data_IF_741066322063
#
_entry.id   IF_741066322063
#
_cell.length_a   1.000
_cell.length_b   1.000
_cell.length_c   1.000
_cell.angle_alpha   90.00
_cell.angle_beta   90.00
_cell.angle_gamma   90.00
#
_symmetry.space_group_name_H-M   'P 1'
#
loop_
_entity.id
_entity.type
_entity.pdbx_description
1 polymer ?
#
# COMPACT_ATOMS: atom_id res chain seq x y z
N UNK A 1 1.33 -17.54 18.85
CA UNK A 1 1.60 -15.96 18.01
C UNK A 1 1.13 -15.00 18.36
N UNK A 2 1.50 -13.64 18.21
CA UNK A 2 0.44 -12.48 18.16
C UNK A 2 -0.96 -12.33 18.13
N UNK A 3 -1.21 -11.59 19.08
CA UNK A 3 -2.97 -11.67 19.37
C UNK A 3 -2.84 -10.62 18.41
N UNK A 4 -3.85 -10.37 17.39
CA UNK A 4 -4.22 -9.87 16.75
C UNK A 4 -5.13 -8.90 16.96
N UNK A 5 -5.05 -7.77 17.80
CA UNK A 5 -6.66 -6.90 18.08
C UNK A 5 -7.37 -6.48 17.31
N UNK A 6 -6.77 -6.03 16.50
CA UNK A 6 -7.11 -5.45 14.93
C UNK A 6 -6.69 -6.22 14.40
N UNK A 7 -7.80 -7.24 13.24
CA UNK A 7 -7.07 -7.39 12.68
C UNK A 7 -7.48 -6.64 10.86
N UNK A 8 -6.95 -6.80 10.32
CA UNK A 8 -7.35 -6.20 8.55
C UNK A 8 -8.25 -6.34 7.81
N UNK A 9 -9.32 -7.05 8.34
CA UNK A 9 -10.89 -6.90 8.26
C UNK A 9 -11.36 -5.49 7.55
N UNK A 10 -10.93 -4.79 8.47
CA UNK A 10 -11.06 -3.16 7.52
C UNK A 10 -10.11 -2.81 6.16
N UNK A 11 -9.32 -3.58 5.93
CA UNK A 11 -7.86 -3.28 4.99
C UNK A 11 -9.37 -4.37 3.76
N UNK A 12 -9.00 -5.48 4.28
CA UNK A 12 -10.11 -6.88 3.06
C UNK A 12 -11.15 -5.87 2.50
N UNK A 13 -12.11 -5.47 3.75
CA UNK A 13 -13.47 -4.68 3.38
C UNK A 13 -13.04 -3.38 2.33
N UNK A 14 -11.59 -2.41 2.32
CA UNK A 14 -11.58 -1.69 1.58
C UNK A 14 -11.08 -2.42 0.43
N UNK A 15 -10.26 -3.67 0.03
CA UNK A 15 -10.00 -3.72 -0.45
C UNK A 15 -11.29 -4.57 -1.58
N UNK A 16 -12.15 -5.23 -1.04
CA UNK A 16 -13.44 -5.62 -1.88
C UNK A 16 -14.74 -4.12 -2.04
N UNK A 17 -14.27 -3.10 -1.36
CA UNK A 17 -14.90 -2.22 -1.58
C UNK A 17 -14.83 -0.97 -2.75
N UNK A 18 -13.07 -1.23 -3.41
CA UNK A 18 -12.08 -0.33 -3.88
C UNK A 18 -12.40 -1.49 -5.38
N UNK A 19 -12.61 -2.50 -5.32
CA UNK A 19 -12.90 -3.77 -6.33
C UNK A 19 -14.16 -3.60 -6.89
N UNK A 20 -15.20 -3.00 -6.01
CA UNK A 20 -16.32 -3.15 -6.13
C UNK A 20 -16.71 -2.32 -6.51
N UNK A 21 -15.85 -0.61 -6.78
CA UNK A 21 -16.33 0.69 -7.00
C UNK A 21 -15.33 0.97 -8.13
N UNK A 22 -14.39 -0.11 -8.75
CA UNK A 22 -13.51 -0.01 -9.54
C UNK A 22 -14.44 -0.47 -11.12
N UNK A 23 -13.94 0.64 -12.24
CA UNK A 23 -14.63 0.04 -13.34
C UNK A 23 -15.18 -0.93 -13.62
N UNK A 24 -15.88 -2.29 -13.31
CA UNK A 24 -15.84 -3.21 -13.40
C UNK A 24 -14.86 -3.21 -15.46
N UNK A 25 -13.76 -4.50 -14.87
CA UNK A 25 -12.81 -4.76 -16.00
C UNK A 25 -14.32 -5.23 -17.33
N UNK A 26 -14.53 -4.56 -18.11
CA UNK A 26 -15.47 -4.93 -18.92
C UNK A 26 -14.16 -6.54 -19.63
N UNK A 27 -15.08 -7.93 -19.71
CA UNK A 27 -14.11 -8.71 -20.79
C UNK A 27 -13.32 -8.37 -21.68
N UNK A 28 -12.57 -8.23 -21.63
CA UNK A 28 -11.76 -7.56 -23.02
C UNK A 28 -11.98 -8.35 -23.87
N UNK A 29 -12.36 -9.67 -24.31
CA UNK A 29 -12.74 -10.72 -24.67
C UNK A 29 -14.17 -10.57 -25.41
N UNK A 30 -14.67 -10.23 -24.24
CA UNK A 30 -16.46 -10.39 -24.66
C UNK A 30 -16.70 -8.92 -25.56
N UNK A 31 -16.51 -7.57 -25.35
CA UNK A 31 -16.33 -6.24 -25.71
C UNK A 31 -15.21 -6.75 -27.45
N UNK A 32 -14.03 -7.12 -27.19
CA UNK A 32 -13.40 -7.13 -28.57
C UNK A 32 -14.36 -7.94 -29.64
N UNK A 33 -15.07 -9.19 -28.95
CA UNK A 33 -15.58 -10.30 -30.03
C UNK A 33 -16.88 -9.73 -30.41
N UNK A 34 -17.61 -8.48 -29.88
CA UNK A 34 -18.66 -7.96 -30.13
C UNK A 34 -18.51 -6.87 -31.21
N UNK A 35 -16.94 -6.16 -30.94
CA UNK A 35 -16.72 -5.33 -31.97
C UNK A 35 -16.25 -6.02 -33.30
N UNK A 36 -15.76 -7.10 -33.20
CA UNK A 36 -15.21 -7.32 -34.06
C UNK A 36 -16.19 -8.12 -35.31
N UNK A 37 -17.28 -8.72 -34.40
CA UNK A 37 -18.67 -8.93 -35.19
C UNK A 37 -18.84 -7.86 -36.20
N UNK A 38 -19.40 -6.64 -35.35
CA UNK A 38 -19.80 -5.39 -36.19
C UNK A 38 -18.90 -5.19 -37.00
N UNK A 39 -17.86 -5.30 -37.01
CA UNK A 39 -16.62 -4.39 -38.41
C UNK A 39 -16.86 -5.49 -39.50
N UNK A 40 -16.68 -6.88 -38.85
CA UNK A 40 -17.13 -7.99 -40.28
C UNK A 40 -18.53 -7.81 -40.84
N UNK A 41 -19.35 -7.11 -40.06
CA UNK A 41 -20.61 -7.08 -41.14
C UNK A 41 -20.69 -5.67 -41.70
N UNK A 42 -20.04 -4.97 -41.01
CA UNK A 42 -19.90 -3.06 -41.79
C UNK A 42 -19.17 -3.68 -43.31
N UNK A 43 -18.04 -4.44 -42.99
CA UNK A 43 -17.21 -5.09 -44.39
C UNK A 43 -17.58 -5.35 -45.37
N UNK A 44 -18.78 -6.33 -45.08
CA UNK A 44 -19.38 -7.16 -45.81
C UNK A 44 -21.15 -6.62 -46.49
N UNK A 45 -21.33 -5.48 -45.34
CA UNK A 45 -22.13 -4.88 -46.32
C UNK A 45 -21.76 -4.03 -47.50
N UNK A 46 -20.65 -3.16 -47.20
CA UNK A 46 -19.73 -2.27 -47.90
C UNK A 46 -19.40 -3.25 -48.72
N UNK A 47 -19.29 -4.09 -49.19
CA UNK A 47 -18.75 -5.26 -50.61
C UNK A 47 -20.26 -4.88 -51.37
N UNK A 48 -20.97 -5.76 -50.67
CA UNK A 48 -22.37 -5.76 -51.15
C UNK A 48 -22.99 -4.71 -51.81
N UNK A 49 -22.57 -3.61 -51.54
CA UNK A 49 -23.41 -1.87 -52.09
C UNK A 49 -22.46 -1.28 -52.85
N UNK A 50 -20.93 -1.12 -52.88
CA UNK A 50 -20.07 -0.68 -53.24
C UNK A 50 -19.20 -1.64 -54.04
N UNK A 51 -18.53 -2.70 -53.86
CA UNK A 51 -18.28 -3.51 -55.26
C UNK A 51 -17.02 -2.83 -55.34
N UNK A 52 -15.69 -2.48 -54.36
CA UNK A 52 -14.69 -1.65 -54.44
C UNK A 52 -13.96 -2.27 -53.46
N UNK A 53 -12.96 -2.67 -53.32
CA UNK A 53 -11.91 -3.35 -52.57
C UNK A 53 -10.88 -2.17 -51.88
N UNK A 54 -10.68 -1.09 -52.63
CA UNK A 54 -9.80 -0.50 -51.85
C UNK A 54 -10.78 0.37 -50.72
N UNK A 55 -11.74 0.90 -51.15
CA UNK A 55 -12.89 1.47 -50.19
C UNK A 55 -13.25 -0.08 -48.79
N UNK A 56 -13.16 -0.97 -48.80
CA UNK A 56 -13.57 -1.96 -47.66
C UNK A 56 -12.39 -2.00 -46.78
N UNK A 57 -11.11 -2.38 -47.82
CA UNK A 57 -9.81 -2.56 -47.22
C UNK A 57 -9.44 -1.35 -46.00
N UNK A 58 -9.79 0.11 -46.91
CA UNK A 58 -9.82 1.48 -45.95
C UNK A 58 -10.77 1.60 -44.92
N UNK A 59 -12.08 0.73 -44.78
CA UNK A 59 -12.89 0.91 -43.55
C UNK A 59 -12.30 -0.12 -42.53
N UNK A 60 -11.54 -1.28 -42.70
CA UNK A 60 -11.08 -2.41 -41.77
C UNK A 60 -9.97 -2.09 -41.01
N UNK A 61 -9.22 -1.04 -41.96
CA UNK A 61 -8.13 -0.26 -41.09
C UNK A 61 -8.71 0.78 -40.12
N UNK A 62 -9.50 1.59 -40.73
CA UNK A 62 -9.92 2.30 -39.86
C UNK A 62 -10.70 1.92 -38.62
N UNK A 63 -11.45 0.68 -38.87
CA UNK A 63 -11.98 0.08 -37.38
C UNK A 63 -10.93 -0.64 -36.70
N UNK A 64 -10.05 -1.54 -36.97
CA UNK A 64 -8.77 -2.12 -36.40
C UNK A 64 -8.59 -0.63 -35.48
N UNK A 65 -8.33 0.66 -36.14
CA UNK A 65 -7.60 1.37 -35.37
C UNK A 65 -8.30 1.90 -34.09
N UNK A 66 -9.64 2.26 -34.21
CA UNK A 66 -10.89 2.55 -33.87
C UNK A 66 -10.78 0.93 -32.59
N UNK A 67 -10.62 0.43 -32.55
CA UNK A 67 -10.41 -0.62 -31.54
C UNK A 67 -9.61 -0.62 -30.82
N UNK A 68 -8.14 -0.65 -31.56
CA UNK A 68 -6.66 -0.20 -30.79
C UNK A 68 -7.35 1.02 -30.12
N UNK A 69 -7.88 2.18 -30.44
CA UNK A 69 -7.78 3.55 -29.37
C UNK A 69 -8.60 3.09 -28.63
N UNK A 70 -9.76 2.25 -28.39
CA UNK A 70 -10.71 1.84 -27.70
C UNK A 70 -9.83 1.10 -25.89
N UNK A 71 -8.89 0.26 -26.85
CA UNK A 71 -8.37 -0.88 -25.70
C UNK A 71 -7.36 0.51 -24.90
N UNK A 72 -6.89 1.44 -25.31
CA UNK A 72 -5.82 1.95 -25.02
C UNK A 72 -6.66 3.01 -24.00
N UNK A 73 -7.72 3.74 -24.61
CA UNK A 73 -8.00 4.64 -23.64
C UNK A 73 -9.07 3.95 -22.28
N UNK A 74 -9.07 2.38 -22.51
CA UNK A 74 -9.68 1.68 -21.58
C UNK A 74 -8.62 1.12 -20.35
N UNK A 75 -7.74 1.06 -20.89
CA UNK A 75 -5.64 1.06 -20.09
C UNK A 75 -5.11 1.83 -19.42
N UNK A 76 -5.55 3.18 -20.07
CA UNK A 76 -4.88 4.30 -19.65
C UNK A 76 -5.90 5.54 -18.82
N UNK A 77 -7.25 4.64 -18.52
CA UNK A 77 -8.08 5.65 -17.52
C UNK A 77 -7.71 5.45 -16.34
N UNK A 78 -8.22 7.01 -15.86
CA UNK A 78 -7.44 7.15 -14.83
C UNK A 78 -7.81 6.68 -13.21
N UNK A 79 -9.06 6.47 -13.58
CA UNK A 79 -9.76 5.43 -12.79
C UNK A 79 -9.29 4.02 -12.02
N UNK A 80 -8.90 3.43 -13.38
CA UNK A 80 -7.90 2.41 -13.34
C UNK A 80 -6.73 1.81 -12.38
N UNK A 81 -5.93 3.28 -13.04
CA UNK A 81 -4.54 3.57 -12.50
C UNK A 81 -4.87 3.76 -11.21
N UNK A 82 -5.74 4.47 -10.79
CA UNK A 82 -5.73 5.06 -9.20
C UNK A 82 -5.95 3.96 -8.58
N UNK A 83 -7.32 3.12 -8.90
CA UNK A 83 -7.59 2.12 -8.28
C UNK A 83 -6.40 1.03 -7.87
N UNK A 84 -5.56 0.41 -9.26
CA UNK A 84 -4.36 -0.53 -8.77
C UNK A 84 -3.36 0.50 -8.46
N UNK A 85 -3.36 1.48 -7.62
CA UNK A 85 -2.48 2.11 -7.07
C UNK A 85 -2.57 2.23 -5.89
N UNK A 86 -3.59 2.25 -5.42
CA UNK A 86 -4.19 2.02 -3.97
C UNK A 86 -4.23 0.37 -3.33
N UNK A 87 -4.72 -0.50 -4.74
CA UNK A 87 -4.67 -1.65 -4.33
C UNK A 87 -2.93 -1.97 -3.84
N UNK A 88 -2.55 -1.49 -4.79
CA UNK A 88 -0.89 -2.08 -4.78
C UNK A 88 -1.14 -1.28 -3.42
N UNK A 89 -0.78 -0.33 -2.71
CA UNK A 89 -0.94 -0.21 -0.90
C UNK A 89 -1.04 -0.87 -0.22
N UNK A 90 -2.07 -1.22 -0.41
CA UNK A 90 -3.12 -2.21 0.60
C UNK A 90 -2.82 -3.35 0.57
N UNK A 91 -2.21 -3.89 -0.72
CA UNK A 91 -1.14 -5.43 -0.56
C UNK A 91 -0.13 -5.56 0.31
N UNK A 92 0.53 -4.25 0.41
CA UNK A 92 1.59 -4.03 0.81
C UNK A 92 1.63 -4.30 2.73
N UNK A 93 0.24 -3.29 3.08
CA UNK A 93 -0.06 -3.60 4.30
C UNK A 93 -0.68 -4.83 4.93
N UNK A 94 -1.10 -5.79 3.93
CA UNK A 94 -1.38 -6.55 4.17
C UNK A 94 -0.73 -7.39 4.42
N UNK A 95 0.58 -7.77 3.68
CA UNK A 95 2.21 -8.32 3.77
C UNK A 95 2.44 -8.06 5.35
N UNK A 96 2.53 -7.18 5.66
CA UNK A 96 3.34 -6.35 6.52
C UNK A 96 2.49 -6.92 7.57
N UNK A 97 1.27 -6.64 7.88
CA UNK A 97 0.10 -7.24 9.06
C UNK A 97 0.28 -8.73 9.12
N UNK A 98 0.31 -9.90 8.23
CA UNK A 98 0.94 -11.25 8.08
C UNK A 98 2.06 -11.26 8.78
N UNK A 99 3.23 -10.43 8.07
CA UNK A 99 4.40 -10.97 9.25
C UNK A 99 4.14 -10.25 10.33
N UNK A 100 3.63 -9.76 11.08
CA UNK A 100 3.24 -8.96 12.31
C UNK A 100 2.77 -10.32 13.19
N UNK A 101 1.68 -10.60 12.61
CA UNK A 101 0.87 -11.98 13.27
C UNK A 101 2.19 -13.52 13.48
N UNK A 102 2.87 -13.24 12.91
CA UNK A 102 3.67 -14.56 13.20
C UNK A 102 5.07 -13.91 14.19
N UNK A 103 4.69 -12.86 14.96
CA UNK A 103 5.08 -12.51 16.34
C UNK A 103 5.07 -13.29 17.30
N UNK A 104 6.16 -13.96 18.42
CA UNK A 104 5.91 -14.51 19.33
C UNK A 104 4.43 -14.48 20.53
N UNK A 105 4.20 -15.20 21.12
CA UNK A 105 3.50 -14.94 22.18
C UNK A 105 3.92 -13.86 23.03
N UNK A 106 3.36 -12.91 23.87
CA UNK A 106 3.54 -11.44 24.16
C UNK A 106 3.34 -10.01 23.77
N UNK A 107 3.40 -10.51 22.12
CA UNK A 107 2.94 -9.02 21.28
C UNK A 107 1.56 -8.94 20.88
N UNK A 108 1.16 -8.26 20.72
CA UNK A 108 -0.43 -7.55 20.24
C UNK A 108 -0.18 -6.45 19.02
N UNK A 109 -0.83 -6.74 18.29
CA UNK A 109 -1.23 -5.92 16.50
C UNK A 109 -1.70 -5.08 16.49
N UNK A 110 -2.55 -4.04 15.92
CA UNK A 110 -3.40 -3.34 15.80
C UNK A 110 -2.99 -2.30 14.36
N UNK A 111 -3.88 -3.18 13.60
CA UNK A 111 -3.50 -2.52 12.76
C UNK A 111 -4.82 -1.30 11.85
N UNK A 112 -4.28 -0.36 10.96
CA UNK A 112 -5.82 0.58 10.41
C UNK A 112 -6.06 1.33 11.37
N UNK A 113 -5.09 1.93 12.42
CA UNK A 113 -5.75 3.00 13.53
C UNK A 113 -5.62 4.37 13.49
N UNK A 114 -6.97 5.24 13.81
CA UNK A 114 -6.96 6.43 13.91
C UNK A 114 -6.61 7.15 15.05
N UNK A 115 -5.36 7.86 15.38
CA UNK A 115 -5.16 8.35 16.34
C UNK A 115 -4.85 10.13 16.51
N UNK A 116 -5.81 10.98 16.82
CA UNK A 116 -5.26 12.72 16.97
C UNK A 116 -5.24 12.90 15.52
N UNK A 117 -6.17 12.32 14.66
CA UNK A 117 -5.95 12.87 12.97
C UNK A 117 -5.54 11.72 12.04
N UNK A 118 -4.21 11.62 12.66
CA UNK A 118 -3.41 10.72 11.90
C UNK A 118 -3.75 8.83 11.95
N UNK A 119 -3.91 8.16 10.41
CA UNK A 119 -3.95 6.87 10.37
C UNK A 119 -2.72 6.28 10.33
N UNK A 120 -2.40 5.05 11.25
CA UNK A 120 -1.57 4.67 11.75
C UNK A 120 -1.55 2.91 10.86
N UNK A 121 -0.95 2.50 9.68
CA UNK A 121 -0.82 1.56 9.38
C UNK A 121 -0.49 0.18 10.32
N UNK A 122 0.22 0.34 10.96
CA UNK A 122 0.36 -0.95 12.39
C UNK A 122 1.36 -0.51 13.59
N UNK A 123 0.45 -0.57 14.29
CA UNK A 123 1.57 -0.84 15.89
C UNK A 123 1.46 -2.15 16.41
N UNK A 124 2.74 -2.45 16.37
CA UNK A 124 3.11 -3.60 17.52
C UNK A 124 3.45 -3.22 18.65
N UNK A 125 2.93 -3.90 19.99
CA UNK A 125 3.44 -3.61 21.59
C UNK A 125 3.45 -5.11 21.84
N UNK A 126 4.90 -4.84 22.38
CA UNK A 126 5.27 -6.12 23.29
C UNK A 126 6.09 -6.18 24.13
N UNK A 127 7.19 -7.25 24.34
CA UNK A 127 7.97 -7.19 25.34
C UNK A 127 9.11 -6.25 25.33
N UNK A 128 9.87 -5.99 23.95
CA UNK A 128 10.61 -5.20 23.51
C UNK A 128 10.24 -3.47 23.37
N UNK A 129 9.35 -3.41 23.64
CA UNK A 129 8.53 -1.87 23.38
C UNK A 129 7.02 -1.77 22.62
N UNK A 130 7.59 -0.67 21.86
CA UNK A 130 6.39 0.02 21.51
C UNK A 130 6.38 0.32 19.73
N UNK A 131 6.01 -0.34 18.58
CA UNK A 131 6.97 0.26 17.35
C UNK A 131 5.50 1.10 16.47
N UNK A 132 5.88 2.11 16.00
CA UNK A 132 4.58 2.29 14.90
C UNK A 132 5.29 2.40 13.69
N UNK A 133 4.42 1.83 12.45
CA UNK A 133 5.10 1.01 11.44
C UNK A 133 4.56 1.97 10.17
N UNK A 134 5.32 2.44 8.94
CA UNK A 134 4.91 2.90 8.10
C UNK A 134 4.49 2.17 7.11
N UNK A 135 4.25 1.80 6.26
CA UNK A 135 4.12 0.46 4.83
C UNK A 135 4.22 1.30 3.56
N UNK A 136 5.08 1.21 2.84
CA UNK A 136 5.19 1.45 1.48
C UNK A 136 5.75 0.10 0.27
N UNK A 137 4.71 -0.22 -0.24
CA UNK A 137 4.92 -1.18 -1.80
C UNK A 137 5.44 -0.87 -2.57
N UNK A 138 6.67 -0.03 -2.71
CA UNK A 138 7.85 0.91 -3.49
C UNK A 138 8.19 -0.49 -4.11
N UNK A 139 9.01 -0.39 -5.36
CA UNK A 139 9.93 -0.87 -6.19
C UNK A 139 11.61 -1.06 -5.88
N UNK A 140 12.09 0.51 -6.01
CA UNK A 140 13.07 0.56 -5.26
C UNK A 140 13.11 2.21 -4.04
N UNK A 141 13.42 2.46 -3.23
CA UNK A 141 13.40 3.94 -2.45
C UNK A 141 15.12 4.06 -2.10
N UNK A 142 15.36 4.91 -2.36
CA UNK A 142 16.63 5.93 -1.63
C UNK A 142 16.21 6.97 -0.63
N UNK A 143 17.05 7.20 0.22
CA UNK A 143 17.62 8.52 1.03
C UNK A 143 18.55 9.01 0.79
N UNK A 144 18.70 10.49 0.69
CA UNK A 144 20.05 11.07 0.89
C UNK A 144 20.24 11.21 2.35
N UNK A 145 21.31 12.39 2.81
CA UNK A 145 21.75 12.44 4.07
C UNK A 145 21.17 13.47 4.94
N UNK A 146 20.47 14.48 4.19
CA UNK A 146 19.56 15.85 4.30
C UNK A 146 17.84 14.88 4.76
N UNK A 147 17.49 13.31 4.60
CA UNK A 147 16.43 13.20 4.58
C UNK A 147 15.28 13.37 3.43
N UNK A 148 15.88 13.60 2.45
CA UNK A 148 15.11 14.00 1.29
C UNK A 148 15.26 12.45 0.50
N UNK A 149 13.61 12.15 -0.04
CA UNK A 149 13.31 10.81 -0.42
C UNK A 149 12.89 10.82 -1.71
N UNK A 150 13.55 9.58 -2.37
CA UNK A 150 13.34 9.52 -3.89
C UNK A 150 12.48 7.72 -3.76
N UNK A 151 11.89 7.81 -4.90
CA UNK A 151 11.48 6.44 -5.24
C UNK A 151 11.59 5.80 -6.69
N UNK A 152 11.54 4.92 -6.96
CA UNK A 152 12.01 4.68 -8.41
C UNK A 152 10.53 4.23 -9.37
N UNK A 153 10.68 5.03 -10.27
CA UNK A 153 8.83 4.78 -11.08
C UNK A 153 9.58 4.99 -12.82
N UNK A 154 8.87 4.14 -13.77
CA UNK A 154 9.25 4.56 -14.76
C UNK A 154 10.81 4.26 -15.05
N UNK A 155 11.59 3.80 -14.91
CA UNK A 155 13.08 3.66 -15.16
C UNK A 155 13.41 5.07 -14.30
N UNK A 156 13.17 5.63 -14.08
CA UNK A 156 13.80 7.11 -12.97
C UNK A 156 13.68 7.15 -11.47
N UNK A 157 14.59 8.23 -10.60
CA UNK A 157 14.50 8.55 -9.75
C UNK A 157 13.69 9.55 -9.84
N UNK A 158 12.51 9.43 -8.98
CA UNK A 158 11.74 10.72 -8.75
C UNK A 158 11.27 11.05 -7.16
N UNK A 159 11.80 12.23 -6.50
CA UNK A 159 11.86 12.74 -5.64
C UNK A 159 9.94 12.76 -4.91
N UNK A 160 10.31 12.51 -3.45
CA UNK A 160 8.79 11.88 -2.71
C UNK A 160 8.24 13.35 -2.08
N UNK A 161 7.56 13.96 -2.25
CA UNK A 161 6.68 15.16 -1.70
C UNK A 161 7.10 15.14 -0.09
N UNK A 162 6.92 14.12 0.40
CA UNK A 162 6.12 13.58 1.61
C UNK A 162 7.09 11.89 2.26
N UNK A 163 8.18 12.59 2.83
CA UNK A 163 8.88 11.53 3.22
C UNK A 163 8.26 10.33 4.34
N UNK A 164 8.25 9.32 3.51
CA UNK A 164 7.27 8.02 4.68
C UNK A 164 8.07 8.07 6.15
N UNK A 165 9.58 8.36 6.23
CA UNK A 165 9.77 8.80 7.89
C UNK A 165 9.49 10.46 8.53
N UNK A 166 9.00 11.13 7.26
CA UNK A 166 8.33 12.55 8.01
C UNK A 166 6.66 11.54 8.51
N UNK A 167 6.11 11.36 7.72
CA UNK A 167 4.84 10.64 7.70
C UNK A 167 4.81 10.12 9.06
N UNK A 168 5.71 8.83 9.07
CA UNK A 168 5.78 8.18 10.36
C UNK A 168 6.17 8.43 11.85
N UNK A 169 6.91 9.65 11.81
CA UNK A 169 7.19 10.91 12.62
C UNK A 169 5.90 11.30 13.08
N UNK A 170 4.83 11.98 12.32
CA UNK A 170 3.76 12.72 12.83
C UNK A 170 3.12 11.27 13.45
N UNK A 171 2.97 9.88 12.87
CA UNK A 171 2.20 9.33 13.71
C UNK A 171 2.90 8.76 14.97
N UNK A 172 4.34 8.53 15.21
CA UNK A 172 4.84 8.27 16.42
C UNK A 172 3.94 9.51 17.69
N UNK A 173 4.18 10.81 17.11
CA UNK A 173 3.64 11.99 17.88
C UNK A 173 2.23 12.14 18.03
N UNK A 174 1.17 11.28 17.11
CA UNK A 174 0.05 11.39 17.71
C UNK A 174 -0.21 9.74 18.59
N UNK A 175 0.54 8.84 18.44
CA UNK A 175 0.53 7.79 19.42
C UNK A 175 1.48 7.89 20.59
N UNK A 176 2.14 8.73 20.81
CA UNK A 176 2.76 9.41 22.17
C UNK A 176 1.85 10.25 22.93
N UNK A 177 1.15 11.20 21.77
CA UNK A 177 0.06 12.02 22.48
C UNK A 177 -0.96 11.38 23.43
N UNK A 178 -1.10 10.32 22.23
CA UNK A 178 -2.47 9.71 22.59
C UNK A 178 -2.41 8.41 23.80
N UNK A 179 -1.41 8.21 24.28
CA UNK A 179 -0.77 7.16 24.83
C UNK A 179 -0.76 8.41 26.71
N UNK A 180 -0.10 9.14 26.53
CA UNK A 180 0.08 10.21 27.55
C UNK A 180 -1.28 10.87 28.13
N UNK A 181 -2.13 10.99 26.78
CA UNK A 181 -3.26 11.93 27.38
C UNK A 181 -3.94 10.63 28.10
N UNK A 182 -4.22 9.51 27.89
CA UNK A 182 -5.13 8.40 28.26
C UNK A 182 -4.45 7.50 29.58
N UNK A 183 -3.24 7.32 29.60
CA UNK A 183 -2.94 6.45 30.52
C UNK A 183 -1.64 7.68 31.69
N UNK A 184 -1.27 8.45 30.91
CA UNK A 184 -0.25 9.28 31.61
C UNK A 184 1.51 8.94 31.28
N UNK A 185 1.50 7.76 30.51
CA UNK A 185 2.71 7.35 30.12
C UNK A 185 3.44 8.34 28.62
N UNK A 186 4.67 8.17 29.21
CA UNK A 186 5.92 8.95 28.45
C UNK A 186 6.92 7.98 27.92
N UNK A 187 6.78 6.89 27.16
CA UNK A 187 7.15 5.90 26.22
C UNK A 187 8.06 6.05 25.22
N UNK A 188 9.36 5.47 24.92
CA UNK A 188 9.35 5.46 23.56
C UNK A 188 8.74 4.72 22.71
N UNK A 189 9.10 5.19 21.15
CA UNK A 189 7.64 4.65 20.64
C UNK A 189 8.83 4.46 19.52
N UNK A 190 9.18 3.30 18.89
CA UNK A 190 10.15 3.50 17.62
C UNK A 190 9.51 3.58 16.66
N UNK A 191 9.86 4.38 15.57
CA UNK A 191 9.45 4.50 13.76
C UNK A 191 9.97 3.39 13.28
N UNK A 192 9.60 2.69 12.23
CA UNK A 192 10.36 1.97 11.31
C UNK A 192 9.08 2.13 9.68
N UNK A 193 9.70 2.31 8.80
CA UNK A 193 9.73 2.15 7.75
C UNK A 193 10.17 0.69 6.78
N UNK A 194 8.60 0.22 6.90
CA UNK A 194 8.76 -1.07 6.17
C UNK A 194 8.47 -1.05 4.61
N UNK A 195 9.50 -1.08 3.81
CA UNK A 195 9.52 -1.74 2.05
C UNK A 195 8.68 -3.29 2.08
N UNK A 196 7.32 -3.38 1.80
CA UNK A 196 6.55 -4.33 1.02
C UNK A 196 7.08 -5.05 0.41
N UNK A 197 7.56 -4.59 -0.55
CA UNK A 197 8.35 -5.43 -1.79
C UNK A 197 9.57 -6.04 -1.15
N UNK A 198 9.48 -7.44 -1.42
CA UNK A 198 10.82 -7.80 -0.59
C UNK A 198 12.27 -7.77 -1.81
N UNK A 199 11.41 -7.83 -2.51
CA UNK A 199 12.47 -7.39 -3.87
C UNK A 199 12.90 -5.82 -3.95
N UNK A 200 12.62 -5.08 -3.05
CA UNK A 200 13.10 -3.36 -3.21
C UNK A 200 14.64 -3.60 -3.04
N UNK A 201 15.29 -2.96 -3.69
CA UNK A 201 16.55 -2.21 -3.31
C UNK A 201 16.44 -0.85 -2.09
N UNK A 202 17.28 -0.30 -1.56
CA UNK A 202 17.10 0.17 -1.05
C UNK A 202 18.91 0.82 -1.36
N UNK A 203 18.49 2.25 -1.60
CA UNK A 203 20.06 3.26 -1.87
C UNK A 203 20.11 4.28 -0.63
N UNK A 204 20.17 3.59 0.53
CA UNK A 204 20.25 4.66 1.62
C UNK A 204 21.92 3.97 2.56
N UNK A 205 22.15 4.94 2.70
CA UNK A 205 23.59 5.08 3.47
C UNK A 205 23.82 4.12 4.96
N UNK A 206 22.93 4.29 5.55
CA UNK A 206 22.49 3.20 7.10
C UNK A 206 21.04 3.45 7.46
N UNK A 207 20.99 1.71 7.91
CA UNK A 207 19.00 1.33 7.85
C UNK A 207 18.48 1.88 8.70
N UNK A 208 18.97 3.73 9.17
CA UNK A 208 18.75 4.87 10.25
C UNK A 208 18.61 5.55 9.00
N UNK A 209 17.28 6.68 9.73
CA UNK A 209 17.33 7.87 8.20
C UNK A 209 15.96 8.66 9.14
N UNK A 210 16.59 9.83 8.77
CA UNK A 210 16.09 11.21 9.19
C UNK A 210 14.24 11.24 8.76
N UNK A 211 13.18 11.64 9.73
CA UNK A 211 14.06 12.59 11.08
C UNK A 211 14.00 11.41 12.03
N UNK A 212 15.14 11.87 12.91
CA UNK A 212 15.76 11.12 14.03
C UNK A 212 16.06 9.97 14.01
N UNK A 213 15.71 8.71 14.87
CA UNK A 213 16.25 7.23 14.62
C UNK A 213 15.18 6.47 13.96
N UNK A 214 14.95 6.85 12.76
CA UNK A 214 13.58 5.94 12.43
C UNK A 214 14.70 4.98 11.24
N UNK A 215 14.13 3.48 11.76
CA UNK A 215 14.68 2.62 10.80
C UNK A 215 13.93 2.44 9.42
N UNK A 216 14.69 1.64 9.17
CA UNK A 216 13.93 1.09 7.52
C UNK A 216 14.60 -0.57 7.14
N UNK A 217 13.35 -0.85 6.77
CA UNK A 217 13.76 -2.29 6.92
C UNK A 217 12.98 -2.81 5.47
N UNK A 218 13.40 -4.18 5.05
CA UNK A 218 12.62 -5.22 3.95
C UNK A 218 12.13 -6.13 5.08
N UNK A 219 10.73 -6.75 4.78
CA UNK A 219 10.02 -7.45 5.20
C UNK A 219 10.56 -9.33 5.66
N UNK A 220 11.65 -9.51 5.36
CA UNK A 220 12.17 -10.48 5.95
C UNK A 220 13.46 -9.95 7.05
N UNK A 221 13.27 -8.91 7.19
CA UNK A 221 14.43 -8.22 8.47
C UNK A 221 13.29 -7.76 10.03
N UNK A 222 11.91 -7.33 9.31
CA UNK A 222 10.92 -6.98 10.28
C UNK A 222 11.04 -7.96 11.56
N UNK A 223 10.80 -9.29 11.67
CA UNK A 223 10.68 -10.00 12.91
C UNK A 223 12.19 -10.04 13.65
N UNK A 224 13.21 -9.79 12.97
CA UNK A 224 14.19 -9.66 13.97
C UNK A 224 14.60 -8.49 14.55
N UNK A 225 14.55 -7.35 13.97
CA UNK A 225 14.44 -6.01 13.85
C UNK A 225 13.53 -5.76 15.36
N UNK A 226 12.32 -6.22 15.47
CA UNK A 226 11.77 -6.14 16.35
C UNK A 226 11.83 -6.77 17.38
N UNK A 227 12.35 -8.06 17.64
CA UNK A 227 12.68 -8.91 18.72
C UNK A 227 13.99 -9.06 19.10
N UNK A 228 14.75 -8.27 18.24
CA UNK A 228 15.85 -7.82 19.21
C UNK A 228 16.20 -6.68 19.58
N UNK A 229 15.23 -5.55 19.34
CA UNK A 229 14.98 -4.03 20.62
C UNK A 229 15.55 -3.96 21.34
N UNK A 230 17.09 -3.51 21.96
CA UNK A 230 17.33 -3.49 22.95
C UNK A 230 17.40 -2.04 23.93
N UNK A 231 16.21 -1.73 24.55
CA UNK A 231 15.63 -0.32 25.19
C UNK A 231 15.02 -0.15 26.42
N UNK A 232 13.77 -1.01 25.73
CA UNK A 232 12.41 -0.89 26.88
C UNK A 232 11.62 -2.13 26.91
N UNK A 233 11.49 -2.68 28.26
CA UNK A 233 11.17 -3.83 28.48
C UNK A 233 9.66 -3.79 29.24
N UNK A 234 8.77 -4.31 28.34
CA UNK A 234 7.22 -3.97 29.03
C UNK A 234 6.63 -5.34 29.70
N UNK A 235 6.32 -5.12 30.65
CA UNK A 235 5.65 -6.61 31.46
C UNK A 235 4.01 -6.54 30.82
N UNK A 236 3.66 -7.71 30.60
CA UNK A 236 2.24 -8.50 30.23
C UNK A 236 1.32 -7.44 30.60
N UNK A 237 1.19 -6.89 31.48
CA UNK A 237 0.00 -6.18 31.78
C UNK A 237 0.07 -4.98 31.25
N UNK A 238 1.15 -4.00 31.32
CA UNK A 238 1.39 -2.84 30.56
C UNK A 238 1.40 -3.12 29.19
N UNK A 239 1.81 -3.95 28.40
CA UNK A 239 1.29 -4.25 26.75
C UNK A 239 -0.06 -4.73 26.59
N UNK A 240 -0.76 -5.25 27.70
CA UNK A 240 -2.36 -5.88 27.73
C UNK A 240 -2.93 -4.16 28.11
N UNK A 241 -2.84 -3.35 28.52
CA UNK A 241 -3.51 -1.91 29.20
C UNK A 241 -2.95 -1.10 28.00
N UNK A 242 -2.27 -0.75 27.45
CA UNK A 242 -1.62 -0.22 26.45
C UNK A 242 -2.47 -0.74 25.08
N UNK A 243 -2.39 -1.93 24.80
CA UNK A 243 -3.25 -2.15 23.43
C UNK A 243 -5.03 -2.08 23.47
N UNK A 244 -5.29 -2.79 24.92
CA UNK A 244 -7.02 -2.31 25.08
C UNK A 244 -7.17 -0.74 25.32
N UNK A 245 -6.17 -0.21 25.90
CA UNK A 245 -6.41 1.82 25.64
C UNK A 245 -6.85 2.18 24.63
N UNK A 246 -5.94 1.82 23.52
CA UNK A 246 -5.77 2.13 22.19
C UNK A 246 -7.07 1.36 20.86
N UNK A 247 -7.43 0.29 21.36
CA UNK A 247 -8.63 -0.35 20.72
C UNK A 247 -10.42 0.25 21.39
N UNK A 248 -9.91 0.58 22.70
CA UNK A 248 -10.88 0.88 23.24
C UNK A 248 -11.49 2.22 22.59
N UNK A 249 -10.59 2.90 21.75
CA UNK A 249 -11.39 4.61 21.13
C UNK A 249 -12.50 4.44 19.89
N UNK A 250 -13.31 3.09 19.88
CA UNK A 250 -14.10 3.19 19.03
C UNK A 250 -15.49 3.24 19.22
N UNK A 251 -15.56 4.25 20.66
CA UNK A 251 -16.99 4.69 20.56
C UNK A 251 -16.78 6.18 20.44
#
# INVERSE_FOLDING_TARGET
>A
MAETLQWPRSLNKQIINIESKSPKKSNPLKLFTMLMAFGLIACLITWLFCNNAAFTILLLFAWIFIMVLILLVQKLSPSSIESEKILKGLSGEVLVANILDRLPEGWLIINDIKLDGAQIDHIAIGPTGIFCLETKNWNNAGCDENGNWYRFHLSHWVPVKTSPAEQNAVHVLSLGRYLKKRLGLNIKIYSIIVLANSNAKLNIAAKVVPPGDTLICLPGELHKLILNNKGIELTSNEVSEIAITLVSNKT
#
